data_IF_711154580506
#
_entry.id   IF_711154580506
#
_cell.length_a   1.000
_cell.length_b   1.000
_cell.length_c   1.000
_cell.angle_alpha   90.00
_cell.angle_beta   90.00
_cell.angle_gamma   90.00
#
_symmetry.space_group_name_H-M   'P 1'
#
loop_
_entity.id
_entity.type
_entity.pdbx_description
1 polymer ?
#
# COMPACT_ATOMS: atom_id res chain seq x y z
N UNK A 1 16.36 4.23 9.71
CA UNK A 1 15.65 3.16 10.42
C UNK A 1 15.94 2.09 9.87
N UNK A 2 15.27 0.94 10.60
CA UNK A 2 15.61 -0.35 10.72
C UNK A 2 15.34 -0.56 8.84
N UNK A 3 14.41 -0.46 7.92
CA UNK A 3 13.68 -0.86 6.88
C UNK A 3 15.17 -0.08 5.73
N UNK A 4 15.41 1.04 6.39
CA UNK A 4 16.30 1.56 5.25
C UNK A 4 17.83 0.62 5.44
N UNK A 5 18.01 0.26 6.65
CA UNK A 5 19.18 -0.97 6.78
C UNK A 5 19.38 -2.08 6.03
N UNK A 6 17.88 -2.47 6.34
CA UNK A 6 18.44 -4.21 5.55
C UNK A 6 18.19 -3.72 4.10
N UNK A 7 16.94 -2.69 3.54
CA UNK A 7 16.81 -2.70 2.06
C UNK A 7 17.89 -1.73 1.30
N UNK A 8 18.23 -0.82 2.00
CA UNK A 8 18.20 0.13 1.23
C UNK A 8 17.31 1.07 0.86
N UNK A 9 15.95 0.94 1.46
CA UNK A 9 14.39 1.10 0.79
C UNK A 9 14.52 2.73 0.98
N UNK A 10 15.15 3.59 0.92
CA UNK A 10 15.29 5.45 1.40
C UNK A 10 15.51 5.50 -0.72
N UNK A 11 16.77 4.90 -0.97
CA UNK A 11 17.62 5.22 -2.34
C UNK A 11 16.80 4.19 -3.27
N UNK A 12 16.42 3.33 -3.25
CA UNK A 12 15.15 2.47 -3.68
C UNK A 12 14.00 3.23 -4.41
N UNK A 13 13.51 4.16 -3.29
CA UNK A 13 11.93 4.58 -3.18
C UNK A 13 12.35 5.66 -3.77
N UNK A 14 13.38 6.81 -3.74
CA UNK A 14 13.52 7.52 -4.36
C UNK A 14 13.82 7.83 -6.11
N UNK A 15 14.78 6.51 -5.94
CA UNK A 15 14.85 6.14 -7.92
C UNK A 15 13.56 5.84 -8.19
N UNK A 16 12.65 5.22 -7.43
CA UNK A 16 11.21 4.32 -7.99
C UNK A 16 10.25 5.81 -7.89
N UNK A 17 10.67 6.56 -7.48
CA UNK A 17 9.52 8.10 -7.55
C UNK A 17 10.03 8.69 -8.68
N UNK A 18 11.42 8.95 -8.50
CA UNK A 18 11.77 9.69 -9.84
C UNK A 18 11.35 8.80 -11.52
N UNK A 19 11.44 7.32 -11.81
CA UNK A 19 10.86 6.76 -12.81
C UNK A 19 9.37 6.97 -13.29
N UNK A 20 8.91 7.05 -12.05
CA UNK A 20 7.15 7.29 -11.80
C UNK A 20 6.89 8.44 -12.65
N UNK A 21 7.44 9.52 -12.17
CA UNK A 21 7.06 11.10 -13.09
C UNK A 21 8.29 11.19 -13.85
N UNK A 22 8.95 10.47 -14.43
CA UNK A 22 9.25 10.35 -15.74
C UNK A 22 8.61 10.12 -17.04
N UNK A 23 7.49 8.96 -16.51
CA UNK A 23 6.94 7.89 -16.89
C UNK A 23 5.45 8.75 -17.43
N UNK A 24 5.18 9.29 -16.35
CA UNK A 24 4.12 10.11 -16.49
C UNK A 24 3.96 11.76 -16.25
N UNK A 25 5.25 11.96 -16.51
CA UNK A 25 5.57 13.41 -17.12
C UNK A 25 4.46 14.04 -18.24
N UNK A 26 3.70 13.82 -19.21
CA UNK A 26 2.64 13.95 -19.71
C UNK A 26 1.29 14.06 -19.30
N UNK A 27 1.24 13.37 -18.02
CA UNK A 27 -0.48 13.74 -17.83
C UNK A 27 -0.47 14.51 -16.60
N UNK A 28 -1.10 15.29 -16.76
CA UNK A 28 -2.39 16.06 -15.59
C UNK A 28 -1.93 15.71 -13.93
N UNK A 29 -1.85 14.50 -14.29
CA UNK A 29 -2.26 13.97 -12.83
C UNK A 29 -0.77 13.15 -12.45
N UNK A 30 -0.07 13.29 -13.15
CA UNK A 30 1.69 12.18 -13.18
C UNK A 30 2.26 11.95 -11.90
N UNK A 31 2.02 12.87 -10.53
CA UNK A 31 3.10 12.81 -8.94
C UNK A 31 2.13 12.09 -8.63
N UNK A 32 2.40 11.51 -7.97
CA UNK A 32 2.60 10.60 -6.71
C UNK A 32 1.64 11.11 -5.65
N UNK A 33 0.92 10.87 -5.32
CA UNK A 33 0.07 11.29 -4.12
C UNK A 33 -0.72 10.37 -2.97
N UNK A 34 -1.49 10.68 -2.18
CA UNK A 34 -1.92 9.83 -0.92
C UNK A 34 -3.05 8.94 -1.81
N UNK A 35 -2.91 7.84 -1.08
CA UNK A 35 -3.83 6.79 -1.93
C UNK A 35 -2.85 5.87 -2.71
N UNK A 36 -1.74 6.19 -3.27
CA UNK A 36 -0.76 5.67 -4.23
C UNK A 36 0.00 4.73 -3.19
N UNK A 37 0.35 3.60 -4.04
CA UNK A 37 1.40 2.30 -3.43
C UNK A 37 2.17 2.09 -4.70
N UNK A 38 3.85 1.90 -4.11
CA UNK A 38 4.84 1.87 -5.32
C UNK A 38 5.42 0.51 -4.42
N UNK A 39 5.42 -0.27 -5.55
CA UNK A 39 6.26 -1.59 -5.13
C UNK A 39 7.58 -1.39 -5.12
N UNK A 40 8.44 -2.33 -4.49
CA UNK A 40 10.07 -2.04 -4.00
C UNK A 40 10.28 -3.70 -4.32
N UNK A 41 10.70 -4.07 -4.84
CA UNK A 41 11.11 -5.55 -4.93
C UNK A 41 10.33 -6.18 -4.23
N UNK A 42 10.00 -6.66 -3.28
CA UNK A 42 9.16 -7.06 -2.07
C UNK A 42 8.09 -6.28 -1.44
N UNK A 43 8.27 -5.49 -1.17
CA UNK A 43 7.72 -4.47 -0.47
C UNK A 43 6.60 -3.35 -1.03
N UNK A 44 5.40 -3.48 -0.60
CA UNK A 44 5.06 -2.29 -0.88
C UNK A 44 4.72 -1.52 0.18
N UNK A 45 5.04 0.07 -0.59
CA UNK A 45 5.26 1.50 0.13
C UNK A 45 3.96 2.18 -0.32
N UNK A 46 3.27 2.34 0.91
CA UNK A 46 2.04 3.13 0.64
C UNK A 46 2.23 4.62 1.03
N UNK A 47 1.98 5.21 0.16
CA UNK A 47 1.78 6.93 0.21
C UNK A 47 0.02 7.09 1.13
N UNK A 48 0.42 7.52 2.31
CA UNK A 48 -1.08 7.89 3.13
C UNK A 48 -1.15 9.11 3.29
N UNK A 49 -0.34 9.84 2.92
CA UNK A 49 -0.80 11.13 3.21
C UNK A 49 0.24 12.10 1.94
N UNK A 50 -0.37 13.23 1.91
CA UNK A 50 0.38 14.31 0.55
C UNK A 50 1.08 15.36 1.07
N UNK A 51 0.98 15.41 2.36
CA UNK A 51 2.34 16.70 3.18
C UNK A 51 2.84 15.46 4.39
N UNK A 52 3.84 16.33 4.97
CA UNK A 52 4.07 15.85 5.96
C UNK A 52 4.01 15.86 7.38
N UNK A 53 2.67 16.72 7.37
CA UNK A 53 1.48 17.08 8.79
C UNK A 53 0.65 16.06 8.38
N UNK A 54 0.40 15.92 7.53
CA UNK A 54 -1.12 15.10 7.58
C UNK A 54 -0.86 14.03 8.32
N UNK A 55 -2.71 13.65 8.61
CA UNK A 55 -2.97 12.36 8.87
C UNK A 55 -3.28 11.50 7.77
N UNK A 56 -3.51 10.11 7.67
CA UNK A 56 -3.87 9.59 7.35
C UNK A 56 -5.26 9.74 6.84
N UNK A 57 -6.04 9.32 6.03
CA UNK A 57 -7.56 9.08 6.43
C UNK A 57 -7.90 7.29 5.83
N UNK A 58 -8.67 6.80 6.51
CA UNK A 58 -9.02 5.84 6.11
C UNK A 58 -9.73 5.87 4.23
N UNK A 59 -10.12 6.32 3.71
CA UNK A 59 -9.90 6.78 2.19
C UNK A 59 -8.98 6.23 1.61
N UNK A 60 -7.84 7.34 2.18
CA UNK A 60 -6.45 6.68 1.33
C UNK A 60 -5.68 5.29 1.97
N UNK A 61 -6.11 5.22 3.07
CA UNK A 61 -5.29 4.11 3.19
C UNK A 61 -6.33 2.34 2.15
N UNK A 62 -7.56 2.61 2.29
CA UNK A 62 -8.87 1.82 0.89
C UNK A 62 -8.06 2.00 0.08
N UNK A 63 -7.55 2.74 -1.02
CA UNK A 63 -6.95 3.15 -2.28
C UNK A 63 -5.42 2.19 -2.12
N UNK A 64 -4.55 2.68 -1.10
CA UNK A 64 -3.28 1.97 -1.12
C UNK A 64 -3.87 0.83 -1.44
N UNK A 65 -4.72 -0.25 -0.47
CA UNK A 65 -5.30 -1.30 -0.02
C UNK A 65 -5.60 -1.89 -1.33
N UNK A 66 -6.43 -0.99 -1.93
CA UNK A 66 -7.17 -1.82 -3.18
C UNK A 66 -5.96 -1.88 -4.22
N UNK A 67 -5.00 -0.81 -4.23
CA UNK A 67 -3.68 -1.27 -5.34
C UNK A 67 -2.61 -2.14 -5.15
N UNK A 68 -3.04 -2.64 -3.42
CA UNK A 68 -2.10 -3.66 -3.21
C UNK A 68 -2.56 -5.22 -3.37
N UNK A 69 -3.76 -4.78 -3.84
CA UNK A 69 -4.83 -6.07 -3.47
C UNK A 69 -4.75 -6.52 -5.12
N UNK A 70 -4.79 -5.42 -6.19
CA UNK A 70 -4.29 -5.69 -7.89
C UNK A 70 -2.83 -6.57 -7.66
N UNK A 71 -2.15 -5.82 -7.27
CA UNK A 71 -0.86 -6.06 -7.55
C UNK A 71 -0.25 -8.01 -6.92
N UNK A 72 -1.18 -7.97 -5.63
CA UNK A 72 -1.43 -9.07 -5.27
C UNK A 72 -1.52 -10.36 -6.56
N UNK A 73 -3.17 -9.84 -6.84
CA UNK A 73 -3.03 -10.74 -7.90
C UNK A 73 -2.87 -11.00 -9.19
N UNK A 74 -2.20 -10.23 -9.71
CA UNK A 74 -2.11 -10.10 -11.10
C UNK A 74 -0.01 -11.02 -10.82
N UNK A 75 0.32 -10.77 -9.87
CA UNK A 75 1.94 -11.53 -9.37
C UNK A 75 1.35 -12.88 -8.32
N UNK A 76 0.01 -13.08 -8.08
CA UNK A 76 0.06 -14.14 -7.79
C UNK A 76 0.65 -14.20 -6.17
N UNK A 77 0.42 -13.24 -5.43
CA UNK A 77 1.27 -13.10 -3.82
C UNK A 77 0.65 -13.79 -3.12
N UNK A 78 1.18 -15.00 -2.50
CA UNK A 78 0.18 -15.69 -1.55
C UNK A 78 0.20 -15.15 0.07
N UNK A 79 1.56 -14.25 0.65
CA UNK A 79 1.63 -14.04 1.82
C UNK A 79 1.78 -12.50 1.82
N UNK A 80 1.19 -11.87 2.49
CA UNK A 80 1.44 -10.56 2.52
C UNK A 80 1.52 -10.56 4.18
N UNK A 81 2.33 -9.67 4.90
CA UNK A 81 2.81 -9.23 6.25
C UNK A 81 2.37 -7.97 6.08
N UNK A 82 1.64 -7.52 7.07
CA UNK A 82 1.14 -6.18 7.05
C UNK A 82 0.98 -5.50 8.72
N UNK A 83 1.64 -4.00 8.76
CA UNK A 83 1.54 -3.76 10.21
C UNK A 83 0.47 -3.28 10.39
N UNK A 84 -0.16 -2.51 11.90
CA UNK A 84 -1.06 -1.78 11.68
C UNK A 84 -1.23 -0.18 11.42
N UNK A 85 -1.35 -0.26 9.33
CA UNK A 85 -1.18 0.74 9.30
C UNK A 85 -2.06 2.04 9.60
N UNK A 86 -2.00 3.61 10.07
CA UNK A 86 -2.45 4.74 9.82
C UNK A 86 -2.84 4.26 11.78
N UNK A 87 -2.41 3.48 12.62
CA UNK A 87 -2.66 3.67 13.58
C UNK A 87 -2.04 3.76 14.46
N UNK A 88 -0.83 4.07 14.79
CA UNK A 88 0.61 4.60 15.35
C UNK A 88 0.28 6.66 15.71
N UNK A 89 1.13 7.14 14.55
CA UNK A 89 1.37 8.52 14.39
C UNK A 89 -0.37 9.05 13.70
N UNK A 90 -0.89 8.01 13.36
CA UNK A 90 -2.03 8.49 12.48
C UNK A 90 -3.46 8.26 13.21
N UNK A 91 -3.40 7.75 14.22
CA UNK A 91 -4.34 8.10 14.99
C UNK A 91 -5.91 6.94 14.91
N UNK A 92 -5.75 6.53 13.69
CA UNK A 92 -6.55 5.77 13.16
C UNK A 92 -6.92 4.43 14.03
N UNK A 93 -8.34 3.93 14.60
CA UNK A 93 -8.66 2.82 15.13
C UNK A 93 -8.34 1.49 14.28
N UNK A 94 -7.89 0.67 14.76
CA UNK A 94 -7.00 -0.43 14.38
C UNK A 94 -8.40 -1.59 13.83
N UNK A 95 -8.97 -1.63 14.47
CA UNK A 95 -10.52 -2.42 14.53
C UNK A 95 -11.34 -1.67 12.75
N UNK A 96 -10.75 -0.85 12.89
CA UNK A 96 -11.82 0.10 11.45
C UNK A 96 -11.20 -0.13 10.46
N UNK A 97 -9.64 0.26 10.76
CA UNK A 97 -8.39 0.22 9.58
C UNK A 97 -8.68 -1.30 9.12
N UNK A 98 -8.29 -2.60 10.05
CA UNK A 98 -8.41 -3.52 9.26
C UNK A 98 -9.97 -4.56 8.72
N UNK A 99 -10.60 -3.84 9.29
CA UNK A 99 -12.30 -4.00 8.59
C UNK A 99 -11.98 -3.60 7.53
N UNK A 100 -11.61 -3.09 7.35
CA UNK A 100 -11.44 -1.57 5.63
C UNK A 100 -10.48 -2.51 4.74
N UNK A 101 -9.39 -3.06 5.52
CA UNK A 101 -8.62 -3.99 4.25
C UNK A 101 -9.22 -4.87 3.52
N UNK A 102 -9.24 -5.71 5.08
CA UNK A 102 -10.21 -6.97 4.61
C UNK A 102 -11.22 -7.23 3.66
N UNK A 103 -12.17 -5.61 3.52
CA UNK A 103 -13.27 -5.23 2.75
C UNK A 103 -12.62 -5.08 1.75
N UNK A 104 -11.77 -4.56 1.37
CA UNK A 104 -10.67 -3.81 0.06
C UNK A 104 -10.38 -5.49 -0.75
N UNK A 105 -9.42 -6.32 -0.01
CA UNK A 105 -9.59 -7.32 -0.32
C UNK A 105 -10.68 -8.70 -0.75
N UNK A 106 -11.16 -8.28 -0.13
CA UNK A 106 -12.52 -9.29 -0.37
C UNK A 106 -13.49 -8.69 -1.70
N UNK A 107 -13.55 -7.69 -2.10
CA UNK A 107 -14.59 -6.80 -2.64
C UNK A 107 -13.29 -6.77 -4.17
N UNK A 108 -12.45 -7.22 -4.20
CA UNK A 108 -11.43 -7.04 -5.20
C UNK A 108 -11.53 -8.58 -5.75
N UNK A 109 -11.00 -9.49 -5.06
CA UNK A 109 -11.16 -10.65 -5.62
C UNK A 109 -12.03 -11.40 -5.58
N UNK A 110 -13.67 -10.89 -5.45
CA UNK A 110 -15.06 -11.17 -5.71
C UNK A 110 -15.16 -10.37 -6.85
N UNK A 111 -14.74 -9.27 -7.41
CA UNK A 111 -15.11 -9.10 -8.80
C UNK A 111 -14.34 -9.74 -9.42
N UNK A 112 -12.94 -10.17 -9.53
CA UNK A 112 -12.01 -10.91 -10.50
C UNK A 112 -12.79 -12.67 -10.56
N UNK A 113 -13.83 -12.59 -9.76
CA UNK A 113 -14.54 -14.13 -9.65
C UNK A 113 -13.03 -15.59 -9.52
N UNK A 114 -12.25 -14.85 -8.45
CA UNK A 114 -11.10 -15.61 -7.94
C UNK A 114 -11.41 -16.77 -6.55
N UNK A 115 -12.30 -17.50 -6.33
CA UNK A 115 -12.22 -18.41 -5.69
C UNK A 115 -10.86 -18.97 -5.07
N UNK A 116 -10.28 -19.46 -6.22
CA UNK A 116 -9.04 -20.21 -5.54
C UNK A 116 -7.66 -19.82 -5.27
N UNK A 117 -7.62 -18.52 -5.70
CA UNK A 117 -6.19 -17.80 -5.31
C UNK A 117 -6.87 -16.27 -4.91
N UNK A 118 -6.55 -16.41 -2.76
CA UNK A 118 -6.68 -15.18 -2.47
C UNK A 118 -5.11 -15.03 -1.42
N UNK A 119 -4.56 -14.22 -1.21
CA UNK A 119 -3.66 -13.86 -0.48
C UNK A 119 -3.73 -14.35 1.08
N UNK A 120 -3.18 -14.67 1.73
CA UNK A 120 -3.39 -14.80 3.47
C UNK A 120 -2.56 -13.23 3.98
N UNK A 121 -3.52 -12.56 4.14
CA UNK A 121 -2.54 -11.36 5.07
C UNK A 121 -2.40 -11.52 6.62
N UNK A 122 -1.21 -11.56 6.76
CA UNK A 122 -0.50 -11.68 8.06
C UNK A 122 -0.47 -10.14 9.19
N UNK A 123 -1.15 -9.95 9.92
CA UNK A 123 -0.82 -8.46 10.67
C UNK A 123 -0.06 -8.72 11.54
N UNK A 124 0.97 -7.82 11.78
CA UNK A 124 2.24 -7.88 12.62
C UNK A 124 1.90 -7.24 13.78
N UNK A 125 1.96 -7.41 14.71
CA UNK A 125 1.76 -6.40 16.15
C UNK A 125 3.26 -6.26 16.49
N UNK A 126 3.24 -5.11 17.11
CA UNK A 126 4.40 -4.90 18.02
C UNK A 126 4.02 -5.17 19.57
#
# INVERSE_FOLDING_TARGET
RQIDAFYGLRDKLEKAVEKYEDECEDLETGWLKAGDTICIENIFVMLTTNKKYQRPTLETIRNCVRAIAEECYENKIRYLAMPRVGCGHGHLDWDVVKEAILDEFDNYFDEMDEEEYRPFIIFCYQ
#
